data_IF_781351944410
#
_entry.id   IF_781351944410
#
_cell.length_a   1.000
_cell.length_b   1.000
_cell.length_c   1.000
_cell.angle_alpha   90.00
_cell.angle_beta   90.00
_cell.angle_gamma   90.00
#
_symmetry.space_group_name_H-M   'P 1'
#
loop_
_entity.id
_entity.type
_entity.pdbx_description
1 polymer ?
#
# COMPACT_ATOMS: atom_id res chain seq x y z
N UNK A 1 12.38 9.54 3.98
CA UNK A 1 12.24 9.35 2.63
C UNK A 1 10.95 8.77 2.61
N UNK A 2 10.48 9.95 1.80
CA UNK A 2 8.79 9.79 1.57
C UNK A 2 9.06 9.02 -0.09
N UNK A 3 7.69 7.78 -0.35
CA UNK A 3 8.10 7.12 -1.57
C UNK A 3 7.19 8.44 -2.06
N UNK A 4 8.05 8.11 -4.06
CA UNK A 4 7.02 9.34 -4.84
C UNK A 4 5.90 8.62 -4.95
N UNK A 5 4.90 9.69 -5.49
CA UNK A 5 3.25 9.59 -6.06
C UNK A 5 3.09 8.68 -6.76
N UNK A 6 3.61 8.76 -8.06
CA UNK A 6 3.77 8.57 -9.31
C UNK A 6 4.47 6.98 -9.27
N UNK A 7 5.18 6.53 -8.33
CA UNK A 7 5.59 5.03 -8.27
C UNK A 7 4.68 4.77 -7.07
N UNK A 8 3.95 5.07 -5.94
CA UNK A 8 3.28 4.53 -5.47
C UNK A 8 2.00 4.09 -6.01
N UNK A 9 1.42 4.49 -7.08
CA UNK A 9 0.32 5.18 -7.79
C UNK A 9 0.40 3.88 -9.02
N UNK A 10 2.12 3.43 -9.76
CA UNK A 10 2.20 1.98 -10.70
C UNK A 10 2.11 1.24 -9.60
N UNK A 11 2.71 0.87 -8.45
CA UNK A 11 2.59 -0.12 -7.54
C UNK A 11 0.88 -0.46 -7.43
N UNK A 12 0.27 0.08 -6.84
CA UNK A 12 -1.21 0.14 -6.75
C UNK A 12 -1.72 -0.26 -7.96
N UNK A 13 -1.81 0.05 -9.17
CA UNK A 13 -2.62 0.06 -10.32
C UNK A 13 -2.17 -1.20 -10.62
N UNK A 14 -0.85 -1.94 -11.13
CA UNK A 14 0.26 -3.49 -11.04
C UNK A 14 -0.87 -4.05 -9.89
N UNK A 15 -0.82 -3.83 -9.01
CA UNK A 15 -1.77 -4.79 -7.85
C UNK A 15 -3.34 -4.92 -8.38
N UNK A 16 -3.81 -4.06 -8.63
CA UNK A 16 -5.30 -3.88 -8.84
C UNK A 16 -5.83 -4.60 -10.42
N UNK A 17 -4.97 -4.73 -11.22
CA UNK A 17 -4.65 -5.16 -12.61
C UNK A 17 -4.31 -6.58 -12.09
N UNK A 18 -3.46 -7.35 -11.68
CA UNK A 18 -3.76 -8.89 -11.37
C UNK A 18 -4.97 -9.28 -10.31
N UNK A 19 -5.39 -8.67 -9.72
CA UNK A 19 -6.72 -9.45 -9.41
C UNK A 19 -7.96 -9.22 -10.38
N UNK A 20 -7.58 -7.99 -11.18
CA UNK A 20 -8.92 -7.96 -12.21
C UNK A 20 -8.67 -9.62 -13.65
N UNK A 21 -7.54 -10.08 -13.54
CA UNK A 21 -7.11 -11.18 -14.42
C UNK A 21 -7.40 -12.27 -14.55
N UNK A 22 -8.20 -12.77 -15.47
CA UNK A 22 -9.34 -13.95 -15.59
C UNK A 22 -7.95 -15.05 -15.26
N UNK A 23 -6.73 -14.99 -15.08
CA UNK A 23 -5.85 -15.91 -14.56
C UNK A 23 -5.27 -15.35 -13.15
N UNK A 24 -4.25 -15.85 -12.28
CA UNK A 24 -4.00 -15.33 -10.95
C UNK A 24 -2.28 -15.20 -11.60
N UNK A 25 -1.99 -13.75 -11.30
CA UNK A 25 -0.46 -13.51 -12.38
C UNK A 25 0.21 -12.78 -11.00
N UNK A 26 1.04 -13.06 -10.99
CA UNK A 26 2.39 -12.81 -10.23
C UNK A 26 2.22 -11.23 -10.74
N UNK A 27 2.25 -10.47 -9.47
CA UNK A 27 2.61 -8.75 -9.65
C UNK A 27 4.27 -8.91 -9.27
N UNK A 28 5.08 -8.35 -10.45
CA UNK A 28 6.03 -8.04 -10.23
C UNK A 28 6.72 -6.65 -9.68
N UNK A 29 6.98 -6.88 -8.00
CA UNK A 29 7.41 -6.04 -7.13
C UNK A 29 8.93 -6.11 -6.75
N UNK A 30 9.56 -4.44 -7.20
CA UNK A 30 11.07 -4.77 -6.99
C UNK A 30 11.30 -4.80 -5.28
N UNK A 31 12.55 -5.28 -4.93
CA UNK A 31 12.65 -5.02 -3.44
C UNK A 31 12.99 -3.91 -3.02
N UNK A 32 13.53 -2.92 -4.20
CA UNK A 32 13.45 -1.41 -3.70
C UNK A 32 11.72 -1.16 -3.23
N UNK A 33 11.01 -1.14 -4.10
CA UNK A 33 9.33 -0.57 -3.49
C UNK A 33 9.22 -0.91 -2.75
N UNK A 34 8.91 -2.59 -2.47
CA UNK A 34 8.85 -3.02 -0.73
C UNK A 34 9.42 -2.51 -0.13
N UNK A 35 10.61 -2.53 0.35
CA UNK A 35 10.84 -1.59 1.14
C UNK A 35 10.95 -0.38 1.42
N UNK A 36 10.55 0.92 0.33
CA UNK A 36 9.89 1.96 0.47
C UNK A 36 8.64 1.92 0.99
N UNK A 37 7.93 0.99 0.63
CA UNK A 37 6.94 0.38 0.84
C UNK A 37 6.66 0.53 2.47
N UNK A 38 7.21 -0.27 3.04
CA UNK A 38 7.33 -0.96 4.50
C UNK A 38 7.98 0.28 5.40
N UNK A 39 9.02 1.03 4.65
CA UNK A 39 9.37 2.28 5.38
C UNK A 39 8.51 2.91 5.31
N UNK A 40 7.95 3.74 4.51
CA UNK A 40 7.04 4.72 4.06
C UNK A 40 5.42 4.42 5.01
N UNK A 41 5.10 3.13 5.26
CA UNK A 41 4.18 2.47 6.05
C UNK A 41 4.23 2.77 7.74
N UNK A 42 5.81 2.26 8.39
CA UNK A 42 6.24 2.41 9.22
C UNK A 42 5.84 3.72 9.48
N UNK A 43 6.58 4.68 9.21
CA UNK A 43 6.39 6.28 9.79
C UNK A 43 5.15 6.77 9.50
N UNK A 44 4.31 6.46 8.92
CA UNK A 44 2.82 6.95 8.57
C UNK A 44 2.25 5.93 10.33
N UNK A 45 2.58 4.50 10.91
CA UNK A 45 1.63 4.05 11.90
C UNK A 45 2.42 4.60 12.86
N UNK A 46 3.84 5.11 13.02
CA UNK A 46 4.30 5.68 14.30
C UNK A 46 4.15 6.96 14.59
N UNK A 47 3.24 7.63 13.48
CA UNK A 47 2.75 9.05 13.60
C UNK A 47 1.43 8.99 14.02
N UNK A 48 1.06 7.63 13.90
CA UNK A 48 -0.19 7.50 14.77
C UNK A 48 -0.48 7.14 15.95
N UNK A 49 -1.70 7.66 16.37
CA UNK A 49 -2.09 6.99 18.07
C UNK A 49 -2.03 5.42 18.07
N UNK A 50 -1.39 4.82 19.05
CA UNK A 50 -1.85 2.96 18.98
C UNK A 50 -2.97 2.53 19.19
N UNK A 51 -3.99 3.75 19.83
CA UNK A 51 -5.01 3.38 19.69
C UNK A 51 -5.91 4.50 18.77
N UNK A 52 -6.45 3.89 17.76
CA UNK A 52 -6.82 4.79 16.98
C UNK A 52 -8.49 5.28 17.22
N UNK A 53 -8.42 6.57 16.96
CA UNK A 53 -10.35 6.89 17.37
C UNK A 53 -10.54 7.15 15.65
N UNK A 54 -11.58 6.72 15.09
CA UNK A 54 -11.87 6.71 13.96
C UNK A 54 -13.77 6.78 13.88
N UNK A 55 -13.62 7.55 13.01
CA UNK A 55 -15.31 7.97 12.82
C UNK A 55 -16.37 6.78 11.72
N UNK A 56 -17.73 6.88 11.70
CA UNK A 56 -18.42 6.30 11.07
C UNK A 56 -18.85 7.11 9.69
N UNK A 57 -19.24 6.53 8.48
CA UNK A 57 -19.02 5.27 8.34
C UNK A 57 -17.56 4.69 8.19
N UNK A 58 -17.14 3.18 8.42
CA UNK A 58 -16.18 2.79 8.05
C UNK A 58 -16.35 1.16 8.14
N UNK A 59 -16.11 0.89 7.12
CA UNK A 59 -15.88 -1.26 6.45
C UNK A 59 -14.84 -1.89 7.29
N UNK A 60 -15.15 -2.58 8.44
CA UNK A 60 -14.11 -3.72 8.94
C UNK A 60 -14.17 -5.09 8.50
N UNK A 61 -12.95 -5.73 8.06
CA UNK A 61 -12.85 -6.02 6.95
C UNK A 61 -11.99 -7.46 8.00
#
# INVERSE_FOLDING_TARGET
>A
MSMEDGVLDDVIKRLLDAKNSRTVKQVQITDSEIRQLCLTAKEIFLNQPNLLELEAPIKIC
#
